data_IF_168315773074
#
_entry.id   IF_168315773074
#
_cell.length_a   1.000
_cell.length_b   1.000
_cell.length_c   1.000
_cell.angle_alpha   90.00
_cell.angle_beta   90.00
_cell.angle_gamma   90.00
#
_symmetry.space_group_name_H-M   'P 1'
#
loop_
_entity.id
_entity.type
_entity.pdbx_description
1 polymer ?
#
# COMPACT_ATOMS: atom_id res chain seq x y z
N UNK A 1 11.71 0.97 -9.01
CA UNK A 1 10.75 -0.51 -8.92
C UNK A 1 9.51 0.53 -8.43
N UNK A 2 7.86 0.20 -9.48
CA UNK A 2 7.18 0.72 -9.25
C UNK A 2 6.02 -0.31 -8.32
N UNK A 3 5.50 0.48 -7.11
CA UNK A 3 4.79 -0.81 -6.56
C UNK A 3 3.46 -0.12 -6.01
N UNK A 4 2.03 -0.55 -5.90
CA UNK A 4 1.28 -0.36 -5.16
C UNK A 4 0.97 -0.99 -3.83
N UNK A 5 0.95 -0.35 -2.97
CA UNK A 5 0.03 -1.03 -1.69
C UNK A 5 -1.74 -0.36 -1.51
N UNK A 6 -2.57 -1.53 -1.80
CA UNK A 6 -3.93 -0.92 -1.64
C UNK A 6 -4.68 -1.82 -0.78
N UNK A 7 -5.50 -0.67 -0.42
CA UNK A 7 -6.50 -1.48 0.97
C UNK A 7 -7.03 -2.60 0.27
N UNK A 8 -7.18 -3.74 1.06
CA UNK A 8 -8.30 -4.71 1.09
C UNK A 8 -9.15 -5.35 1.95
N UNK A 9 -10.40 -4.91 1.79
CA UNK A 9 -11.37 -4.79 2.84
C UNK A 9 -12.82 -5.28 1.63
N UNK A 10 -13.95 -5.97 2.69
CA UNK A 10 -15.05 -6.37 1.79
C UNK A 10 -15.75 -5.40 1.54
N UNK A 11 -15.91 -4.07 2.33
CA UNK A 11 -16.39 -2.62 2.30
C UNK A 11 -15.72 -1.73 2.09
N UNK A 12 -14.98 -1.39 1.44
CA UNK A 12 -13.87 -0.55 0.66
C UNK A 12 -14.34 1.12 1.46
N UNK A 13 -15.62 0.97 0.56
CA UNK A 13 -16.59 2.21 0.93
C UNK A 13 -16.34 2.77 2.24
N UNK A 14 -16.72 1.67 3.24
CA UNK A 14 -16.83 2.21 4.67
C UNK A 14 -15.08 2.55 4.67
N UNK A 15 -14.33 2.35 5.17
CA UNK A 15 -12.70 2.31 4.86
C UNK A 15 -12.27 3.39 4.54
N UNK A 16 -12.41 3.64 2.72
CA UNK A 16 -11.71 4.65 2.06
C UNK A 16 -11.87 5.98 2.91
N UNK A 17 -12.55 6.42 2.88
CA UNK A 17 -12.34 8.23 3.49
C UNK A 17 -11.39 8.23 4.87
N UNK A 18 -11.44 7.53 5.83
CA UNK A 18 -11.11 7.86 6.95
C UNK A 18 -9.62 7.32 6.56
N UNK A 19 -8.98 6.48 6.05
CA UNK A 19 -7.43 5.86 5.08
C UNK A 19 -7.09 7.19 4.55
N UNK A 20 -7.81 7.71 3.26
CA UNK A 20 -7.51 8.83 2.91
C UNK A 20 -6.82 9.58 3.25
N UNK A 21 -7.51 10.61 4.73
CA UNK A 21 -7.36 11.32 5.06
C UNK A 21 -6.10 11.58 6.26
N UNK A 22 -5.96 9.89 6.51
CA UNK A 22 -4.87 9.37 7.43
C UNK A 22 -3.57 9.46 6.51
N UNK A 23 -3.66 9.03 5.16
CA UNK A 23 -2.55 8.84 4.21
C UNK A 23 -2.07 9.88 3.63
N UNK A 24 -3.04 11.35 3.43
CA UNK A 24 -2.53 12.33 2.54
C UNK A 24 -1.89 13.10 3.25
N UNK A 25 -1.71 13.19 4.53
CA UNK A 25 -0.71 14.02 5.61
C UNK A 25 0.35 12.75 6.05
N UNK A 26 0.63 12.21 5.58
CA UNK A 26 1.76 10.74 5.63
C UNK A 26 2.36 10.84 4.72
N UNK A 27 2.10 11.13 3.46
CA UNK A 27 3.15 11.38 2.41
C UNK A 27 3.39 12.99 2.01
N UNK A 28 2.22 13.78 2.71
CA UNK A 28 3.02 15.31 2.79
C UNK A 28 3.38 15.67 1.15
N UNK A 29 3.64 17.36 1.85
CA UNK A 29 3.43 17.78 -0.23
C UNK A 29 4.18 17.39 -0.95
N UNK A 30 5.45 17.07 -0.68
CA UNK A 30 6.67 16.70 -1.46
C UNK A 30 7.06 15.67 -2.32
N UNK A 31 6.84 14.59 -1.49
CA UNK A 31 6.82 12.98 -1.82
C UNK A 31 6.80 12.71 -3.28
N UNK A 32 7.89 12.65 -3.98
CA UNK A 32 7.60 12.62 -5.27
C UNK A 32 7.67 10.95 -5.72
N UNK A 33 7.87 10.70 -4.64
CA UNK A 33 7.55 8.40 -4.92
C UNK A 33 6.97 8.00 -4.37
N UNK A 34 5.93 8.81 -3.69
CA UNK A 34 4.44 7.83 -3.45
C UNK A 34 3.60 8.91 -3.62
N UNK A 35 2.16 8.02 -4.02
CA UNK A 35 1.42 8.93 -4.56
C UNK A 35 0.05 8.18 -4.31
N UNK A 36 -0.95 9.36 -3.53
CA UNK A 36 -2.29 8.41 -3.25
C UNK A 36 -2.93 7.87 -4.43
N UNK A 37 -3.67 7.39 -4.58
CA UNK A 37 -4.32 6.21 -5.22
C UNK A 37 -6.15 6.11 -4.58
N UNK A 38 -7.33 6.75 -4.76
CA UNK A 38 -8.33 6.75 -4.63
C UNK A 38 -9.40 6.66 -5.31
N UNK A 39 -9.59 5.43 -6.29
CA UNK A 39 -10.21 5.40 -7.21
C UNK A 39 -11.24 4.17 -6.45
N UNK A 40 -12.07 4.64 -5.90
CA UNK A 40 -12.96 4.06 -5.70
C UNK A 40 -13.99 2.46 -5.93
N UNK A 41 -14.45 3.43 -6.97
CA UNK A 41 -15.09 2.45 -8.20
C UNK A 41 -14.53 1.92 -8.95
N UNK A 42 -13.35 1.35 -8.61
CA UNK A 42 -12.15 0.98 -9.97
C UNK A 42 -11.65 -0.58 -8.25
N UNK A 43 -12.31 -0.32 -7.01
CA UNK A 43 -11.89 -1.12 -5.88
C UNK A 43 -9.88 -0.17 -5.64
N UNK A 44 -9.54 0.68 -5.92
CA UNK A 44 -8.55 1.30 -5.47
C UNK A 44 -8.20 2.18 -4.84
N UNK A 45 -7.69 1.88 -3.65
CA UNK A 45 -7.33 3.04 -2.27
C UNK A 45 -5.83 2.56 -1.81
N UNK A 46 -5.28 3.68 -2.25
CA UNK A 46 -4.14 3.23 -1.07
C UNK A 46 -3.12 3.83 -1.41
N UNK A 47 -1.95 3.64 -2.27
CA UNK A 47 -0.66 4.58 -2.50
C UNK A 47 0.21 3.48 -3.62
N UNK A 48 0.40 4.52 -4.69
CA UNK A 48 1.59 3.77 -5.57
C UNK A 48 2.78 4.43 -5.30
N UNK A 49 3.78 3.65 -5.01
CA UNK A 49 5.33 4.14 -4.71
C UNK A 49 6.39 3.67 -5.85
N UNK A 50 7.54 4.75 -5.77
CA UNK A 50 9.24 4.09 -6.29
C UNK A 50 10.05 3.77 -5.22
N UNK A 51 9.99 2.75 -5.20
CA UNK A 51 11.14 1.99 -4.37
C UNK A 51 13.00 2.15 -4.96
N UNK A 52 13.53 2.00 -4.43
CA UNK A 52 15.17 1.61 -4.88
C UNK A 52 15.91 0.74 -3.81
N UNK A 53 15.06 0.70 -2.57
CA UNK A 53 15.79 -0.68 -1.71
C UNK A 53 14.62 -1.06 -0.95
N UNK A 54 15.04 -2.36 -0.46
CA UNK A 54 14.36 -2.71 0.94
C UNK A 54 13.76 -1.52 1.94
N UNK A 55 15.15 -0.85 2.28
CA UNK A 55 15.02 -0.20 3.16
C UNK A 55 14.15 0.87 3.53
N UNK A 56 13.39 1.50 1.74
CA UNK A 56 12.53 2.27 1.50
C UNK A 56 11.28 1.50 1.79
N UNK A 57 11.45 0.67 2.58
CA UNK A 57 9.48 -0.02 2.26
C UNK A 57 9.34 0.05 4.12
N UNK A 58 10.50 0.35 4.83
CA UNK A 58 10.13 0.13 6.20
C UNK A 58 9.37 1.08 6.91
N UNK A 59 9.27 2.84 6.56
CA UNK A 59 8.57 3.51 6.67
C UNK A 59 6.86 3.70 6.48
N UNK A 60 7.00 2.96 5.03
CA UNK A 60 5.27 2.92 4.60
C UNK A 60 4.77 1.79 5.13
N UNK A 61 5.58 0.16 5.31
CA UNK A 61 5.04 -0.74 6.10
C UNK A 61 4.41 -0.58 7.22
N UNK A 62 5.32 -0.04 8.34
CA UNK A 62 5.10 0.09 9.18
C UNK A 62 3.66 1.11 9.95
N UNK A 63 3.54 2.33 8.82
CA UNK A 63 2.78 3.66 8.74
C UNK A 63 1.07 2.53 8.71
N UNK A 64 1.37 2.21 7.19
CA UNK A 64 0.16 1.71 6.51
C UNK A 64 -0.69 -0.27 7.75
N UNK A 65 0.45 -0.32 7.79
CA UNK A 65 -0.22 -1.82 9.09
C UNK A 65 -0.80 -1.05 10.32
N UNK A 66 -0.30 -0.25 10.83
CA UNK A 66 -0.68 0.78 12.20
C UNK A 66 -2.28 1.36 11.61
N UNK A 67 -2.37 1.86 10.47
CA UNK A 67 -3.66 2.07 9.96
C UNK A 67 -4.49 0.62 9.58
N UNK A 68 -4.15 -0.54 9.42
CA UNK A 68 -4.48 -1.78 8.84
C UNK A 68 -5.28 -2.34 10.33
N UNK A 69 -4.85 -2.17 11.38
CA UNK A 69 -5.38 -2.61 12.92
C UNK A 69 -5.95 -1.53 13.12
N UNK A 70 -6.22 0.01 12.88
CA UNK A 70 -7.15 1.16 13.19
C UNK A 70 -7.93 0.40 12.93
N UNK A 71 -8.79 0.33 11.56
CA UNK A 71 -9.49 0.09 10.91
C UNK A 71 -10.02 -1.20 10.18
N UNK A 72 -8.91 -1.72 10.80
CA UNK A 72 -9.83 -3.43 10.82
C UNK A 72 -9.72 -4.11 9.52
N UNK A 73 -8.63 -3.93 8.70
CA UNK A 73 -8.83 -4.08 7.15
C UNK A 73 -7.11 -4.54 6.85
N UNK A 74 -7.06 -5.17 6.05
CA UNK A 74 -5.58 -5.65 5.13
C UNK A 74 -5.48 -4.63 4.16
N UNK A 75 -3.76 -5.06 3.76
CA UNK A 75 -3.77 -4.24 2.60
C UNK A 75 -2.84 -5.23 1.88
N UNK A 76 -3.24 -4.91 0.51
CA UNK A 76 -2.19 -5.71 -0.70
C UNK A 76 -1.00 -5.09 -1.15
N UNK A 77 0.10 -5.88 -1.48
CA UNK A 77 1.67 -4.96 -1.67
C UNK A 77 1.52 -5.72 -2.79
N UNK A 78 2.05 -4.92 -3.93
CA UNK A 78 1.85 -5.68 -5.27
C UNK A 78 2.91 -4.88 -6.51
N UNK A 79 3.49 -5.60 -8.00
CA UNK A 79 4.23 -4.59 -8.75
C UNK A 79 3.44 -4.04 -9.49
N UNK A 80 3.50 -2.70 -9.90
CA UNK A 80 2.70 -2.37 -10.90
C UNK A 80 3.96 -1.70 -11.95
N UNK A 81 3.34 -2.24 -13.18
CA UNK A 81 4.22 -2.23 -14.72
C UNK A 81 3.15 -0.45 -15.23
N UNK A 82 4.38 0.17 -15.04
CA UNK A 82 3.76 1.46 -15.54
C UNK A 82 3.70 1.35 -16.79
N UNK A 83 4.55 1.08 -18.01
CA UNK A 83 4.16 0.83 -19.46
C UNK A 83 2.83 -0.14 -20.13
N UNK A 84 2.07 -1.09 -18.72
CA UNK A 84 1.50 -2.08 -19.29
C UNK A 84 0.14 -1.33 -18.58
N UNK A 85 0.33 -0.92 -17.43
CA UNK A 85 -0.33 -0.65 -15.87
C UNK A 85 -1.17 -2.19 -15.48
N UNK A 86 -0.27 -3.20 -16.34
CA UNK A 86 -0.48 -4.52 -15.22
C UNK A 86 -0.16 -4.14 -13.76
N UNK A 87 -0.31 -5.40 -13.01
CA UNK A 87 -0.90 -5.35 -11.76
C UNK A 87 -0.40 -6.83 -11.30
N UNK A 88 0.36 -6.70 -10.40
CA UNK A 88 0.66 -8.53 -9.97
C UNK A 88 0.80 -7.95 -8.29
N UNK A 89 -0.25 -9.00 -7.59
CA UNK A 89 -0.18 -9.04 -6.10
C UNK A 89 1.12 -9.79 -5.82
N UNK A 90 1.88 -9.30 -4.71
CA UNK A 90 2.60 -10.19 -3.97
C UNK A 90 2.74 -10.59 -2.37
N UNK A 91 1.73 -9.98 -1.67
CA UNK A 91 2.04 -10.16 -0.47
C UNK A 91 0.82 -8.95 0.67
N UNK A 92 -0.06 -10.35 1.20
CA UNK A 92 -1.07 -9.28 2.17
C UNK A 92 -0.74 -9.29 3.57
N UNK A 93 -0.89 -8.13 3.82
CA UNK A 93 -0.43 -7.99 5.32
C UNK A 93 -1.72 -6.79 6.51
N UNK A 94 -2.05 -7.05 7.45
CA UNK A 94 -2.93 -5.98 8.25
C UNK A 94 -3.91 -6.47 9.34
N UNK A 95 -4.71 -6.24 9.35
CA UNK A 95 -6.02 -6.93 10.67
C UNK A 95 -5.53 -8.50 10.94
N UNK A 96 -5.93 -9.27 9.40
CA UNK A 96 -6.21 -10.63 9.72
C UNK A 96 -4.91 -11.20 9.55
N UNK A 97 -3.78 -10.88 8.43
CA UNK A 97 -2.82 -11.21 7.71
C UNK A 97 -1.74 -11.23 8.82
N UNK A 98 -1.76 -9.87 9.78
CA UNK A 98 -0.33 -10.00 10.79
C UNK A 98 0.30 -8.86 9.98
N UNK A 99 1.56 -8.68 10.78
CA UNK A 99 2.43 -7.90 10.02
C UNK A 99 3.60 -8.24 8.68
N UNK A 100 3.72 -6.85 8.15
CA UNK A 100 4.17 -7.32 6.89
C UNK A 100 5.67 -7.47 7.15
N UNK A 101 5.79 -8.97 6.44
CA UNK A 101 7.15 -9.58 6.52
C UNK A 101 7.96 -8.64 4.94
N UNK A 102 8.89 -7.91 5.87
CA UNK A 102 9.45 -7.08 4.95
C UNK A 102 10.80 -7.78 3.99
N UNK A 103 11.29 -9.06 4.55
CA UNK A 103 12.26 -9.40 3.95
C UNK A 103 11.51 -10.37 2.84
N UNK A 104 10.40 -10.86 3.17
CA UNK A 104 9.90 -11.86 1.98
C UNK A 104 9.22 -10.74 1.12
N UNK A 105 8.18 -9.66 1.26
CA UNK A 105 8.51 -8.80 0.17
C UNK A 105 9.25 -8.18 -0.60
N UNK A 106 10.42 -7.77 0.14
CA UNK A 106 11.86 -7.34 -0.69
C UNK A 106 12.29 -8.41 -1.24
N UNK A 107 12.09 -9.91 -0.99
CA UNK A 107 12.33 -10.67 -1.92
C UNK A 107 12.11 -11.05 -3.23
N UNK A 108 10.41 -10.77 -3.17
CA UNK A 108 9.60 -11.23 -4.22
C UNK A 108 9.60 -10.06 -5.38
N UNK A 109 9.68 -8.64 -4.79
CA UNK A 109 10.41 -7.32 -5.22
C UNK A 109 11.44 -7.60 -5.67
N UNK A 110 12.34 -8.30 -5.97
CA UNK A 110 14.02 -8.77 -6.37
C UNK A 110 14.59 -7.41 -5.77
N UNK A 111 14.63 -7.21 -4.58
CA UNK A 111 15.53 -5.67 -3.90
C UNK A 111 16.20 -6.26 -2.63
#
# INVERSE_FOLDING_TARGET
MELYIYIEAEELEDVAEPMVEAIVPWIGNKNEKTKLVNQIAEGFVGVNMTVTSKNGLKKPLIFLYDLAKEHKCDFVVGILDTETGAMEDVCYFGHEEGRPDMFEIGSYLGL
#
